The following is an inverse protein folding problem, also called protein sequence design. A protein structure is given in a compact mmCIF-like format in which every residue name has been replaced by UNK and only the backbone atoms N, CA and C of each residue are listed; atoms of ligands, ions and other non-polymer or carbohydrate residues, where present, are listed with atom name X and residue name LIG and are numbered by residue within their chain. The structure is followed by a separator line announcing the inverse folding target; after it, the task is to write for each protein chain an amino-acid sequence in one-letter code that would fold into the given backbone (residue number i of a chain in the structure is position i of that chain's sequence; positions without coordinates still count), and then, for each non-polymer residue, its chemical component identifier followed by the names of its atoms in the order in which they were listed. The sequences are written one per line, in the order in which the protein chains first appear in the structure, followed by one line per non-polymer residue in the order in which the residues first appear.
data_IF_671583603623
#
_entry.id   IF_671583603623
#
_cell.length_a   1.000
_cell.length_b   1.000
_cell.length_c   1.000
_cell.angle_alpha   90.00
_cell.angle_beta   90.00
_cell.angle_gamma   90.00
#
_symmetry.space_group_name_H-M   'P 1'
#
loop_
_entity.id
_entity.type
_entity.pdbx_description
1 polymer ?
#
# COMPACT_ATOMS: atom_id res chain seq x y z
N UNK A 1 -8.00 -0.96 1.59
CA UNK A 1 -8.04 0.25 2.25
C UNK A 1 -7.06 0.26 4.11
N UNK A 2 -6.80 2.20 3.51
CA UNK A 2 -6.37 2.12 4.70
C UNK A 2 -6.07 2.43 5.99
N UNK A 3 -5.61 2.26 6.81
CA UNK A 3 -5.34 1.93 8.17
C UNK A 3 -6.41 2.89 9.00
N UNK A 4 -6.18 3.98 8.66
CA UNK A 4 -6.33 5.19 9.16
C UNK A 4 -8.20 5.24 8.62
N UNK A 5 -8.52 5.06 7.37
CA UNK A 5 -9.91 4.80 7.20
C UNK A 5 -10.32 3.48 7.98
N UNK A 6 -10.25 2.75 7.95
CA UNK A 6 -10.41 1.56 9.03
C UNK A 6 -11.09 1.74 10.17
N UNK A 7 -10.16 2.65 11.20
CA UNK A 7 -10.31 3.38 12.14
C UNK A 7 -10.65 4.30 12.36
N UNK A 8 -11.90 5.06 11.10
CA UNK A 8 -12.15 6.29 11.56
C UNK A 8 -11.89 7.67 11.73
N UNK A 9 -10.06 7.53 11.94
CA UNK A 9 -9.52 8.68 12.00
C UNK A 9 -9.53 9.53 11.30
N UNK A 10 -9.78 9.54 10.07
CA UNK A 10 -10.03 10.49 8.95
C UNK A 10 -9.41 9.96 7.92
N UNK A 11 -9.55 10.54 6.35
CA UNK A 11 -9.38 10.10 5.04
C UNK A 11 -8.68 11.74 4.39
N UNK A 12 -7.79 11.35 3.89
CA UNK A 12 -6.76 12.51 2.49
C UNK A 12 -6.33 11.78 1.36
N UNK A 13 -5.25 12.61 1.08
CA UNK A 13 -4.02 12.36 0.00
C UNK A 13 -3.27 10.76 0.50
N UNK A 14 -2.82 10.65 1.68
CA UNK A 14 -2.26 9.54 2.52
C UNK A 14 -3.14 8.39 2.21
N UNK A 15 -4.30 8.22 2.29
CA UNK A 15 -5.52 7.21 2.26
C UNK A 15 -5.52 6.81 0.76
N UNK A 16 -5.42 7.92 -0.36
CA UNK A 16 -5.70 7.42 -1.99
C UNK A 16 -4.07 7.13 -2.36
N UNK A 17 -2.73 7.21 -1.90
CA UNK A 17 -1.05 6.72 -1.94
C UNK A 17 -1.47 5.45 -1.60
N UNK A 18 -2.43 5.01 -0.04
CA UNK A 18 -2.31 3.37 0.28
C UNK A 18 -2.96 2.63 -0.46
N UNK A 19 -4.13 3.31 -1.48
CA UNK A 19 -4.94 2.38 -2.30
C UNK A 19 -4.43 2.51 -3.30
N UNK A 20 -3.43 3.37 -3.94
CA UNK A 20 -2.68 3.02 -5.39
C UNK A 20 -1.72 2.26 -4.95
N UNK A 21 -0.56 2.02 -3.58
CA UNK A 21 0.36 1.07 -3.55
C UNK A 21 -0.92 -0.11 -3.87
N UNK A 22 -1.95 -0.44 -3.07
CA UNK A 22 -2.47 -1.81 -3.36
C UNK A 22 -3.21 -2.26 -4.63
N UNK A 23 -3.52 -1.01 -5.34
CA UNK A 23 -3.93 -1.36 -6.99
C UNK A 23 -2.80 -1.35 -7.61
N UNK A 24 -1.72 -1.26 -7.52
CA UNK A 24 -0.52 -1.71 -8.03
C UNK A 24 0.31 -3.19 -7.86
N UNK A 25 0.01 -2.84 -6.91
CA UNK A 25 0.31 -4.57 -6.25
C UNK A 25 -1.15 -5.95 -7.10
N UNK A 26 -1.99 -5.04 -6.84
CA UNK A 26 -3.12 -6.26 -7.54
C UNK A 26 -2.51 -5.94 -8.71
N UNK A 27 -2.67 -5.06 -9.60
CA UNK A 27 -2.40 -5.32 -11.35
C UNK A 27 -1.07 -5.98 -11.27
N UNK A 28 0.15 -6.14 -10.90
CA UNK A 28 1.04 -7.10 -10.80
C UNK A 28 0.99 -8.39 -10.64
N UNK A 29 0.31 -8.67 -9.07
CA UNK A 29 0.43 -9.86 -8.79
C UNK A 29 -1.25 -10.70 -9.37
N UNK A 30 -1.83 -9.93 -9.91
CA UNK A 30 -3.32 -10.68 -10.22
C UNK A 30 -4.27 -11.22 -8.83
N UNK A 31 -4.00 -10.52 -7.81
CA UNK A 31 -4.38 -10.95 -6.34
C UNK A 31 -4.19 -9.37 -5.72
N UNK A 32 -5.01 -9.50 -5.01
CA UNK A 32 -5.26 -8.34 -3.71
C UNK A 32 -4.34 -8.41 -2.28
N UNK A 33 -3.58 -7.67 -1.65
CA UNK A 33 -2.90 -7.49 -0.71
C UNK A 33 -3.77 -8.49 0.31
N UNK A 34 -2.63 -9.40 0.74
CA UNK A 34 -3.67 -10.05 2.18
C UNK A 34 -4.31 -11.00 1.23
N UNK A 35 -4.56 -11.78 0.19
CA UNK A 35 -5.46 -12.41 -0.18
C UNK A 35 -5.42 -13.66 0.31
N UNK A 36 -5.14 -14.30 1.14
CA UNK A 36 -4.37 -14.92 1.87
C UNK A 36 -5.61 -15.12 3.50
N UNK A 37 -5.73 -14.20 3.75
CA UNK A 37 -7.05 -14.03 4.62
C UNK A 37 -8.15 -13.38 3.83
N UNK A 38 -9.52 -13.75 4.73
CA UNK A 38 -10.35 -13.32 4.62
C UNK A 38 -10.31 -11.82 4.74
N UNK A 39 -11.72 -10.88 4.23
CA UNK A 39 -11.68 -9.92 4.32
C UNK A 39 -11.56 -8.94 4.85
N UNK A 40 -12.40 -9.66 6.26
CA UNK A 40 -12.67 -9.06 7.88
C UNK A 40 -11.42 -9.21 8.53
N UNK A 41 -10.58 -10.14 8.54
CA UNK A 41 -9.24 -10.65 9.25
C UNK A 41 -8.28 -9.41 8.24
N UNK A 42 -8.58 -9.46 7.19
CA UNK A 42 -7.68 -8.41 6.29
C UNK A 42 -7.98 -7.17 6.98
N UNK A 43 -9.08 -6.40 7.24
CA UNK A 43 -9.05 -4.97 7.61
C UNK A 43 -8.81 -5.31 9.06
N UNK A 44 -8.61 -5.92 10.08
CA UNK A 44 -8.80 -6.07 11.47
C UNK A 44 -6.95 -6.38 11.35
N UNK A 45 -6.25 -6.51 10.94
CA UNK A 45 -5.00 -6.97 10.54
C UNK A 45 -4.24 -5.40 10.30
N UNK A 46 -5.09 -4.76 9.05
CA UNK A 46 -4.59 -3.45 8.37
C UNK A 46 -4.88 -1.94 9.90
N UNK A 47 -5.98 -2.52 10.43
CA UNK A 47 -6.39 -1.44 10.75
C UNK A 47 -5.68 -1.24 12.68
N UNK A 48 -5.18 -2.85 12.63
CA UNK A 48 -4.31 -2.97 14.09
C UNK A 48 -3.22 -2.40 13.73
N UNK A 49 -2.32 -1.67 12.61
CA UNK A 49 -1.56 -1.39 12.35
C UNK A 49 -0.51 -2.47 12.51
N UNK A 50 -0.67 -3.46 12.72
CA UNK A 50 0.57 -4.49 13.10
C UNK A 50 1.20 -5.49 11.85
N UNK A 51 0.80 -4.78 10.95
CA UNK A 51 1.33 -5.72 9.56
C UNK A 51 2.22 -4.93 8.45
N UNK A 52 3.57 -5.65 7.79
CA UNK A 52 3.76 -5.22 7.30
C UNK A 52 3.25 -5.48 5.90
N UNK A 53 2.62 -4.62 4.95
CA UNK A 53 2.16 -5.04 3.85
C UNK A 53 3.12 -5.71 2.91
N UNK A 54 2.53 -6.56 1.95
CA UNK A 54 3.42 -7.67 0.98
C UNK A 54 3.92 -6.91 -0.08
N UNK A 55 5.43 -6.39 0.00
CA UNK A 55 6.02 -6.23 -1.22
C UNK A 55 5.92 -7.18 -2.36
N UNK A 56 6.09 -6.40 -3.63
CA UNK A 56 6.01 -7.21 -4.99
C UNK A 56 7.46 -8.12 -4.92
N UNK A 57 7.10 -9.30 -5.34
CA UNK A 57 8.12 -10.47 -6.04
C UNK A 57 9.41 -9.94 -6.39
N UNK A 58 10.28 -10.59 -6.16
CA UNK A 58 11.61 -10.21 -6.74
C UNK A 58 12.08 -10.34 -8.35
N UNK A 59 11.56 -10.83 -8.92
CA UNK A 59 11.14 -10.97 -10.49
C UNK A 59 10.73 -9.31 -11.35
N UNK A 60 10.01 -8.50 -10.25
CA UNK A 60 10.03 -7.20 -10.51
C UNK A 60 11.16 -6.25 -10.25
N UNK A 61 11.11 -5.33 -11.20
CA UNK A 61 12.60 -3.87 -10.98
C UNK A 61 12.24 -3.62 -9.53
N UNK A 62 13.21 -2.99 -9.03
CA UNK A 62 13.66 -2.64 -7.28
C UNK A 62 12.99 -1.35 -7.42
N UNK A 63 13.00 -0.70 -8.78
CA UNK A 63 12.11 0.75 -8.39
C UNK A 63 10.32 0.15 -8.58
N UNK A 64 10.14 -0.62 -9.10
CA UNK A 64 8.20 -1.04 -8.66
C UNK A 64 8.18 -1.66 -7.56
N UNK A 65 9.18 -1.89 -7.01
CA UNK A 65 9.39 -2.98 -5.29
C UNK A 65 9.36 -1.68 -4.34
N UNK A 66 10.31 -0.88 -4.54
CA UNK A 66 10.31 0.63 -3.96
C UNK A 66 9.21 1.12 -4.04
N UNK A 67 8.71 1.50 -5.45
CA UNK A 67 7.33 2.54 -5.31
C UNK A 67 6.31 1.86 -4.42
N UNK A 68 6.24 0.82 -4.35
CA UNK A 68 4.66 -0.11 -3.71
C UNK A 68 4.88 0.40 -2.42
N UNK A 69 6.67 -0.14 -1.71
CA UNK A 69 6.76 0.20 -0.58
C UNK A 69 6.84 1.35 0.05
N UNK A 70 6.95 2.06 -0.41
CA UNK A 70 6.77 3.86 -0.57
C UNK A 70 5.12 4.39 -0.14
N UNK A 71 4.60 3.76 -1.02
CA UNK A 71 2.75 3.91 -1.12
C UNK A 71 2.64 3.29 0.30
N UNK A 72 2.96 2.30 1.09
CA UNK A 72 2.67 1.40 2.36
C UNK A 72 3.25 2.53 3.75
N UNK A 73 4.31 3.30 3.48
CA UNK A 73 4.69 4.03 4.39
C UNK A 73 4.45 5.32 4.84
N UNK A 74 3.73 5.45 5.86
CA UNK A 74 2.49 6.05 6.20
C UNK A 74 3.33 7.96 6.59
N UNK A 75 4.82 7.57 6.53
CA UNK A 75 5.37 8.83 6.03
C UNK A 75 6.02 9.13 4.40
N UNK A 76 5.04 9.35 3.95
CA UNK A 76 5.21 10.15 2.90
C UNK A 76 5.09 11.68 2.64
N UNK A 77 5.88 12.09 2.89
CA UNK A 77 6.22 13.54 3.40
C UNK A 77 5.99 14.24 1.61
N UNK A 78 5.94 13.27 0.80
CA UNK A 78 6.36 13.45 -0.68
C UNK A 78 5.43 13.42 -1.30
N UNK A 79 5.22 14.45 -2.77
CA UNK A 79 3.68 14.35 -3.36
C UNK A 79 3.54 13.29 -4.27
N UNK A 80 2.92 12.73 -4.44
CA UNK A 80 2.06 12.05 -5.39
C UNK A 80 3.50 12.35 -6.58
N UNK A 81 3.90 13.82 -7.06
CA UNK A 81 4.89 14.49 -7.71
C UNK A 81 6.24 13.31 -7.83
N UNK A 82 6.53 13.13 -6.41
CA UNK A 82 8.23 12.61 -5.44
C UNK A 82 8.41 11.73 -5.61
N UNK A 83 7.04 10.69 -5.65
CA UNK A 83 7.20 8.98 -6.28
C UNK A 83 6.94 8.94 -7.53
N UNK A 84 6.57 10.28 -8.43
CA UNK A 84 6.96 9.68 -10.16
C UNK A 84 8.50 9.98 -10.13
N UNK A 85 9.31 10.93 -9.17
CA UNK A 85 10.31 11.46 -9.85
C UNK A 85 11.16 10.16 -9.01
N UNK A 86 11.70 9.61 -7.67
CA UNK A 86 12.10 8.46 -7.66
C UNK A 86 11.98 7.28 -8.22
N UNK A 87 11.26 6.86 -9.04
CA UNK A 87 11.07 6.30 -10.01
C UNK A 87 11.52 5.90 -11.54
N UNK A 88 11.81 7.44 -11.75
CA UNK A 88 12.64 7.46 -13.16
C UNK A 88 14.02 8.01 -13.40
#
# INVERSE_FOLDING_TARGET
MAPEVITESGHGKKSDIWSLGCTVFEMATGKPPLAHMNKMAAMFYIGAERGLMPTLPDHFSKNSRDFVNLCYFVQCVQSAKQLLRATV
#
